data_IF_287497520382
#
_entry.id   IF_287497520382
#
_cell.length_a   1.000
_cell.length_b   1.000
_cell.length_c   1.000
_cell.angle_alpha   90.00
_cell.angle_beta   90.00
_cell.angle_gamma   90.00
#
_symmetry.space_group_name_H-M   'P 1'
#
loop_
_entity.id
_entity.type
_entity.pdbx_description
1 polymer ?
#
# COMPACT_ATOMS: atom_id res chain seq x y z
N UNK A 1 52.75 20.93 -29.41
CA UNK A 1 51.70 21.03 -29.20
C UNK A 1 50.61 20.01 -29.13
N UNK A 2 50.02 19.28 -27.97
CA UNK A 2 49.67 18.10 -27.63
C UNK A 2 48.11 18.01 -28.54
N UNK A 3 47.39 17.09 -29.30
CA UNK A 3 46.58 17.22 -29.92
C UNK A 3 45.62 15.88 -29.30
N UNK A 4 45.21 15.84 -27.92
CA UNK A 4 44.82 14.39 -26.96
C UNK A 4 44.14 15.38 -25.90
N UNK A 5 43.03 16.11 -26.26
CA UNK A 5 41.80 16.81 -25.52
C UNK A 5 40.93 17.79 -26.13
N UNK A 6 39.86 17.02 -26.21
CA UNK A 6 38.57 18.13 -26.54
C UNK A 6 37.73 16.91 -27.76
N UNK A 7 36.46 16.83 -27.06
CA UNK A 7 35.39 16.64 -27.51
C UNK A 7 34.97 14.96 -27.98
N UNK A 8 34.55 13.97 -26.61
CA UNK A 8 34.21 13.03 -26.06
C UNK A 8 32.58 14.02 -25.69
N UNK A 9 31.91 14.26 -26.59
CA UNK A 9 30.28 14.99 -26.02
C UNK A 9 29.54 15.17 -27.30
N UNK A 10 29.79 14.01 -27.81
CA UNK A 10 28.30 13.97 -29.01
C UNK A 10 27.46 12.37 -28.96
N UNK A 11 27.19 11.99 -27.93
CA UNK A 11 26.20 10.72 -27.95
C UNK A 11 25.38 10.67 -26.78
N UNK A 12 24.20 11.16 -26.13
CA UNK A 12 23.17 10.07 -27.17
C UNK A 12 22.02 11.23 -26.77
N UNK A 13 21.28 11.60 -27.49
CA UNK A 13 19.65 12.17 -27.84
C UNK A 13 19.16 11.04 -28.09
N UNK A 14 17.78 11.05 -27.59
CA UNK A 14 16.42 9.89 -27.45
C UNK A 14 16.84 9.04 -26.75
N UNK A 15 15.51 9.11 -25.91
CA UNK A 15 13.66 9.20 -25.93
C UNK A 15 13.53 8.73 -24.63
N UNK A 16 12.70 9.46 -24.51
CA UNK A 16 11.17 9.32 -23.90
C UNK A 16 10.33 10.66 -23.68
N UNK A 17 9.82 11.20 -24.75
CA UNK A 17 8.27 11.73 -24.32
C UNK A 17 7.13 11.10 -23.99
N UNK A 18 6.22 10.72 -22.94
CA UNK A 18 5.34 10.11 -23.55
C UNK A 18 3.88 11.57 -22.64
N UNK A 19 2.68 11.45 -23.63
CA UNK A 19 1.55 12.22 -23.57
C UNK A 19 0.96 11.55 -22.34
N UNK A 20 0.68 12.38 -21.43
CA UNK A 20 -0.67 12.01 -20.50
C UNK A 20 -1.75 12.84 -21.11
N UNK A 21 -2.96 12.78 -21.86
CA UNK A 21 -4.02 12.79 -22.41
C UNK A 21 -4.66 11.78 -21.02
N UNK A 22 -5.59 12.17 -20.22
CA UNK A 22 -6.75 11.00 -19.74
C UNK A 22 -7.89 11.97 -19.23
N UNK A 23 -9.10 11.62 -20.12
CA UNK A 23 -9.86 11.99 -20.47
C UNK A 23 -11.33 12.24 -19.23
N UNK A 24 -11.70 13.81 -18.90
CA UNK A 24 -12.91 13.99 -18.12
C UNK A 24 -14.13 13.24 -18.33
N UNK A 25 -14.41 12.38 -17.41
CA UNK A 25 -15.67 12.03 -17.82
C UNK A 25 -15.99 11.10 -16.26
N UNK A 26 -16.48 11.78 -15.56
CA UNK A 26 -17.46 10.55 -14.83
C UNK A 26 -18.93 11.56 -14.20
N UNK A 27 -19.93 11.62 -14.89
CA UNK A 27 -21.30 11.94 -14.34
C UNK A 27 -21.49 11.73 -12.58
N UNK A 28 -21.96 12.45 -11.91
CA UNK A 28 -22.67 12.27 -10.98
C UNK A 28 -24.27 12.50 -11.23
N UNK A 29 -24.54 10.84 -11.19
CA UNK A 29 -25.90 10.75 -11.12
C UNK A 29 -26.62 10.67 -9.14
N UNK A 30 -26.92 11.54 -8.77
CA UNK A 30 -27.60 11.71 -7.51
C UNK A 30 -29.07 11.55 -8.32
N UNK A 31 -29.26 10.30 -7.16
CA UNK A 31 -30.83 9.68 -7.14
C UNK A 31 -31.57 9.99 -6.23
N UNK A 32 -32.48 11.42 -6.41
CA UNK A 32 -33.62 11.93 -5.68
C UNK A 32 -34.40 10.68 -5.15
N UNK A 33 -34.66 10.80 -3.40
CA UNK A 33 -35.83 9.62 -3.04
C UNK A 33 -37.36 10.01 -3.17
N UNK A 34 -38.00 9.86 -4.07
CA UNK A 34 -39.24 10.31 -3.09
C UNK A 34 -40.72 9.58 -4.55
N UNK A 35 -40.72 8.31 -4.28
CA UNK A 35 -42.34 8.01 -4.87
C UNK A 35 -42.75 6.97 -4.36
N UNK A 36 -43.27 6.75 -3.35
CA UNK A 36 -44.89 5.77 -2.92
C UNK A 36 -45.76 5.67 -4.32
N UNK A 37 -46.28 4.73 -4.69
CA UNK A 37 -47.39 4.61 -5.16
C UNK A 37 -47.81 2.77 -5.51
N UNK A 38 -48.69 2.67 -5.11
CA UNK A 38 -49.50 1.49 -5.21
C UNK A 38 -50.15 1.46 -6.66
N UNK A 39 -50.52 -0.15 -6.51
CA UNK A 39 -51.83 -0.83 -7.21
C UNK A 39 -51.68 -2.56 -7.80
N UNK A 40 -52.05 -2.99 -7.11
CA UNK A 40 -52.88 -4.62 -7.51
C UNK A 40 -52.39 -5.09 -8.77
N UNK A 41 -52.03 -6.38 -8.33
CA UNK A 41 -52.81 -7.83 -9.10
C UNK A 41 -52.45 -8.06 -10.47
N UNK A 42 -51.87 -8.83 -10.95
CA UNK A 42 -52.39 -10.43 -11.60
C UNK A 42 -52.06 -11.86 -11.23
N UNK A 43 -52.50 -12.44 -10.97
CA UNK A 43 -52.05 -13.99 -10.61
C UNK A 43 -51.15 -14.87 -11.92
N UNK A 44 -49.99 -14.92 -11.54
CA UNK A 44 -49.71 -15.99 -12.76
C UNK A 44 -48.80 -17.62 -11.81
N UNK A 45 -49.30 -18.92 -11.51
CA UNK A 45 -49.58 -19.66 -11.07
C UNK A 45 -48.14 -20.25 -11.07
N UNK A 46 -47.06 -20.15 -11.23
CA UNK A 46 -46.02 -21.38 -11.29
C UNK A 46 -45.22 -22.09 -10.02
N UNK A 47 -45.24 -22.89 -10.28
CA UNK A 47 -44.76 -24.03 -8.72
C UNK A 47 -43.80 -23.88 -8.54
N UNK A 48 -43.08 -22.67 -7.32
CA UNK A 48 -41.43 -23.35 -6.61
C UNK A 48 -41.14 -24.42 -6.22
N UNK A 49 -40.35 -24.81 -7.01
CA UNK A 49 -39.85 -26.60 -6.13
C UNK A 49 -39.53 -26.20 -5.28
N UNK A 50 -39.51 -26.73 -4.08
CA UNK A 50 -39.28 -26.76 -2.20
C UNK A 50 -37.79 -26.93 -2.71
N UNK A 51 -36.91 -26.17 -2.74
CA UNK A 51 -35.42 -26.34 -2.40
C UNK A 51 -35.21 -25.98 -0.87
N UNK A 52 -34.67 -26.89 0.01
CA UNK A 52 -34.23 -26.66 1.83
C UNK A 52 -33.83 -25.56 1.53
N UNK A 53 -34.04 -24.17 2.65
CA UNK A 53 -33.61 -23.28 2.76
C UNK A 53 -32.58 -23.57 3.97
N UNK A 54 -31.16 -23.21 3.55
CA UNK A 54 -29.93 -23.14 4.36
C UNK A 54 -29.90 -22.00 5.23
N UNK A 55 -30.61 -22.32 6.26
CA UNK A 55 -30.22 -20.83 7.49
C UNK A 55 -28.84 -20.80 7.36
N UNK A 56 -28.25 -19.95 7.23
CA UNK A 56 -27.39 -19.26 7.55
C UNK A 56 -27.83 -18.21 8.51
N UNK A 57 -27.14 -18.17 9.68
CA UNK A 57 -27.09 -17.06 10.84
C UNK A 57 -26.11 -15.77 10.32
N UNK A 58 -27.11 -15.23 10.51
CA UNK A 58 -26.51 -13.50 10.14
C UNK A 58 -25.55 -12.91 11.00
N UNK A 59 -24.36 -12.21 10.19
CA UNK A 59 -23.45 -11.54 11.03
C UNK A 59 -22.37 -12.63 11.52
N UNK A 60 -20.97 -12.88 10.56
CA UNK A 60 -19.81 -12.60 10.96
C UNK A 60 -19.08 -11.15 11.01
N UNK A 61 -19.48 -10.89 12.49
CA UNK A 61 -18.78 -9.53 12.84
C UNK A 61 -17.32 -10.16 12.55
N UNK A 62 -17.13 -8.46 12.03
CA UNK A 62 -15.59 -8.40 11.87
C UNK A 62 -15.12 -7.99 13.03
N UNK A 63 -14.06 -9.28 13.44
CA UNK A 63 -13.46 -9.19 15.01
C UNK A 63 -12.73 -8.33 14.81
N UNK A 64 -12.66 -7.07 15.50
CA UNK A 64 -11.77 -6.15 15.71
C UNK A 64 -10.47 -6.86 16.42
N UNK A 65 -9.44 -7.41 15.89
CA UNK A 65 -8.29 -7.72 16.16
C UNK A 65 -7.86 -6.56 17.70
N UNK A 66 -7.75 -7.42 19.01
CA UNK A 66 -7.02 -6.49 19.77
C UNK A 66 -5.46 -5.62 19.05
N UNK A 67 -5.93 -4.35 19.32
CA UNK A 67 -4.69 -3.45 19.09
C UNK A 67 -3.43 -3.99 19.97
N UNK A 68 -2.82 -5.04 19.49
CA UNK A 68 -1.61 -4.79 20.25
C UNK A 68 -0.76 -3.50 20.55
N UNK A 69 -0.37 -3.25 21.56
CA UNK A 69 0.62 -2.20 21.87
C UNK A 69 1.85 -1.98 20.97
N UNK A 70 1.69 -1.07 20.45
CA UNK A 70 2.83 -0.75 19.54
C UNK A 70 4.04 -0.44 20.02
N UNK A 71 4.93 -1.56 20.20
CA UNK A 71 6.34 -2.13 21.59
C UNK A 71 7.30 -2.03 20.19
N UNK A 72 7.50 -1.15 19.38
CA UNK A 72 8.84 -1.12 18.56
C UNK A 72 10.07 -1.45 18.99
N UNK A 73 10.95 -2.73 18.05
CA UNK A 73 12.29 -2.73 18.61
C UNK A 73 12.80 -3.04 17.94
N UNK A 74 14.46 -2.83 17.78
CA UNK A 74 15.28 -3.64 16.16
C UNK A 74 15.64 -5.21 16.45
N UNK A 75 15.95 -5.29 15.66
CA UNK A 75 16.01 -7.00 14.59
C UNK A 75 17.19 -6.87 13.90
N UNK A 76 18.12 -7.89 14.19
CA UNK A 76 19.08 -7.92 13.08
C UNK A 76 19.34 -9.42 12.87
N UNK A 77 18.74 -9.54 11.62
CA UNK A 77 18.43 -10.75 10.57
C UNK A 77 19.26 -11.14 9.47
N UNK A 78 20.07 -12.54 9.88
CA UNK A 78 20.99 -12.11 8.70
C UNK A 78 20.57 -13.19 7.52
N UNK A 79 20.54 -12.88 6.38
CA UNK A 79 19.81 -13.58 5.33
C UNK A 79 20.50 -13.70 3.96
N UNK A 80 20.63 -14.32 3.23
CA UNK A 80 21.77 -14.70 1.87
C UNK A 80 21.19 -14.31 1.15
N UNK A 81 22.01 -13.53 0.26
CA UNK A 81 21.16 -13.00 -1.42
C UNK A 81 21.33 -14.51 -2.33
N UNK A 82 20.94 -14.24 -3.15
CA UNK A 82 20.80 -14.88 -4.65
C UNK A 82 22.52 -15.76 -5.26
N UNK A 83 23.35 -14.49 -4.69
CA UNK A 83 25.15 -14.67 -5.44
C UNK A 83 25.75 -15.21 -3.77
N UNK A 84 24.40 -15.43 -2.71
CA UNK A 84 25.43 -16.50 -1.93
C UNK A 84 26.02 -15.77 -0.76
N UNK A 85 25.69 -13.76 -1.17
CA UNK A 85 26.18 -13.03 0.32
C UNK A 85 25.65 -13.01 1.29
N UNK A 86 26.31 -13.21 1.99
CA UNK A 86 25.38 -13.27 3.44
C UNK A 86 25.55 -11.28 3.92
N UNK A 87 23.85 -11.27 4.19
CA UNK A 87 23.65 -9.59 4.43
C UNK A 87 22.89 -9.70 5.96
N UNK A 88 23.28 -8.36 6.67
CA UNK A 88 22.36 -8.55 7.55
C UNK A 88 21.90 -7.43 7.51
N UNK A 89 20.37 -7.75 7.23
CA UNK A 89 19.19 -7.17 7.67
C UNK A 89 18.73 -6.37 9.00
N UNK A 90 18.48 -4.83 8.82
CA UNK A 90 17.83 -4.20 10.33
C UNK A 90 16.06 -4.30 9.72
N UNK A 91 15.89 -5.06 10.62
CA UNK A 91 13.80 -4.52 10.70
C UNK A 91 13.56 -4.32 12.40
N UNK A 92 12.66 -4.48 12.32
CA UNK A 92 11.56 -3.72 13.16
C UNK A 92 10.96 -4.86 13.91
N UNK A 93 10.52 -5.43 15.03
CA UNK A 93 9.46 -5.99 15.31
C UNK A 93 8.68 -5.16 16.09
N UNK A 94 7.28 -5.94 16.39
CA UNK A 94 6.78 -5.24 17.55
C UNK A 94 5.84 -4.12 17.04
N UNK A 95 5.52 -4.09 15.77
CA UNK A 95 4.08 -3.66 14.88
C UNK A 95 3.54 -4.55 14.28
N UNK A 96 2.46 -4.62 14.18
CA UNK A 96 1.66 -5.13 13.82
C UNK A 96 0.99 -5.16 12.61
N UNK A 97 0.78 -5.11 11.40
CA UNK A 97 0.38 -4.44 10.58
C UNK A 97 -0.36 -5.67 9.63
N UNK A 98 -1.59 -5.35 9.18
CA UNK A 98 -2.94 -6.28 8.23
C UNK A 98 -2.17 -6.50 7.28
N UNK A 99 -1.75 -7.45 6.37
CA UNK A 99 -1.57 -7.73 4.94
C UNK A 99 -2.95 -8.31 4.26
N UNK A 100 -3.52 -8.32 4.78
CA UNK A 100 -4.93 -9.34 4.46
C UNK A 100 -5.27 -8.44 2.95
N UNK A 101 -5.80 -9.02 2.07
CA UNK A 101 -6.23 -8.21 0.75
C UNK A 101 -4.93 -7.48 0.71
N UNK A 102 -3.96 -7.52 0.95
CA UNK A 102 -3.10 -6.59 0.06
C UNK A 102 -2.51 -7.90 -0.87
N UNK A 103 -1.48 -7.13 -2.20
CA UNK A 103 -0.76 -7.76 -3.10
C UNK A 103 0.35 -8.16 -2.51
N UNK A 104 1.34 -8.76 -2.98
CA UNK A 104 2.74 -9.00 -2.75
C UNK A 104 3.23 -7.75 -2.88
N UNK A 105 3.76 -6.98 -2.01
CA UNK A 105 4.70 -5.97 -1.89
C UNK A 105 4.98 -4.87 -0.61
N UNK A 106 5.32 -4.01 -0.47
CA UNK A 106 5.92 -2.81 0.54
C UNK A 106 4.37 -2.13 0.98
N UNK A 107 4.34 -1.74 2.19
CA UNK A 107 3.40 -0.70 2.27
C UNK A 107 3.81 0.00 3.80
N UNK A 108 2.85 1.11 3.76
CA UNK A 108 3.36 1.80 4.98
C UNK A 108 2.93 1.68 5.83
N UNK A 109 3.22 2.01 7.32
CA UNK A 109 2.93 1.83 8.30
C UNK A 109 1.46 2.63 8.50
N UNK A 110 0.92 2.15 9.42
CA UNK A 110 -0.60 3.06 9.54
C UNK A 110 0.13 4.48 10.94
N UNK A 111 1.02 4.58 11.78
CA UNK A 111 1.26 5.16 12.72
C UNK A 111 2.61 5.91 12.57
N UNK A 112 3.57 5.22 11.75
CA UNK A 112 5.21 5.71 11.49
C UNK A 112 5.08 6.30 10.40
N UNK A 113 5.31 7.14 9.84
CA UNK A 113 6.21 7.40 8.23
C UNK A 113 7.01 6.96 7.94
N UNK A 114 7.98 6.69 8.63
CA UNK A 114 9.15 6.12 8.19
C UNK A 114 9.43 4.43 8.23
N UNK A 115 8.35 3.79 8.65
CA UNK A 115 7.90 2.88 8.79
C UNK A 115 7.57 2.12 7.63
N UNK A 116 7.78 0.65 7.22
CA UNK A 116 6.72 0.21 5.93
C UNK A 116 6.66 -1.31 6.53
N UNK A 117 6.00 -2.53 6.07
CA UNK A 117 6.42 -3.43 5.86
C UNK A 117 5.92 -4.55 4.94
N UNK A 118 7.00 -5.75 4.73
CA UNK A 118 6.80 -6.31 3.09
C UNK A 118 5.82 -7.16 3.62
N UNK A 119 4.60 -7.55 3.10
CA UNK A 119 3.14 -8.54 2.78
C UNK A 119 4.07 -9.09 1.83
N UNK A 120 3.95 -10.29 1.88
CA UNK A 120 3.99 -11.95 1.26
C UNK A 120 2.48 -13.01 0.96
N UNK A 121 1.59 -12.53 0.17
CA UNK A 121 0.97 -13.50 -0.52
C UNK A 121 -0.21 -13.45 1.44
N UNK A 122 -0.71 -12.02 1.30
CA UNK A 122 -1.56 -11.43 2.66
C UNK A 122 -0.94 -11.60 3.93
N UNK A 123 0.30 -11.89 4.16
CA UNK A 123 1.28 -12.08 5.52
C UNK A 123 2.17 -11.23 5.35
N UNK A 124 2.47 -10.35 6.62
CA UNK A 124 3.36 -9.66 7.11
C UNK A 124 4.68 -10.54 7.11
N UNK A 125 5.63 -10.43 6.52
CA UNK A 125 7.08 -11.16 6.59
C UNK A 125 7.72 -10.37 7.40
N UNK A 126 8.41 -9.06 6.91
CA UNK A 126 9.13 -8.21 7.30
C UNK A 126 8.60 -6.74 7.48
N UNK A 127 9.08 -6.16 8.53
CA UNK A 127 8.74 -4.41 8.53
C UNK A 127 10.59 -4.29 9.18
N UNK A 128 10.59 -3.01 8.13
CA UNK A 128 12.07 -2.15 7.79
C UNK A 128 11.05 -0.76 7.89
N UNK A 129 12.82 -0.07 8.97
CA UNK A 129 12.69 1.50 8.90
C UNK A 129 13.29 2.30 7.79
N UNK A 130 12.98 3.35 7.00
CA UNK A 130 13.61 3.84 6.38
C UNK A 130 14.83 4.32 6.20
N UNK A 131 16.35 4.56 5.68
CA UNK A 131 17.44 4.81 6.34
C UNK A 131 17.30 6.30 6.37
N UNK A 132 17.82 6.90 7.82
CA UNK A 132 18.05 7.86 8.11
C UNK A 132 19.47 8.28 7.16
N UNK A 133 19.48 9.75 6.41
CA UNK A 133 20.23 9.79 5.82
C UNK A 133 21.07 11.16 5.99
N UNK A 134 20.87 11.92 7.65
CA UNK A 134 20.83 13.28 7.33
C UNK A 134 19.73 14.09 8.03
N UNK A 135 18.41 13.45 6.98
CA UNK A 135 17.09 14.36 7.14
C UNK A 135 15.79 12.89 7.24
N UNK A 136 14.75 13.82 7.89
CA UNK A 136 13.87 13.10 7.60
C UNK A 136 13.51 12.38 6.33
N UNK A 137 12.94 11.36 6.17
CA UNK A 137 12.61 10.43 5.55
C UNK A 137 11.36 9.53 5.54
N UNK A 138 10.66 10.13 4.36
CA UNK A 138 8.99 8.86 4.54
C UNK A 138 9.33 7.72 3.46
N UNK A 139 8.11 6.84 4.12
CA UNK A 139 8.03 5.45 2.76
C UNK A 139 6.33 6.23 2.00
N UNK A 140 6.97 6.28 0.87
CA UNK A 140 5.80 6.66 0.07
C UNK A 140 5.07 5.51 -0.84
N UNK A 141 3.60 5.58 -0.36
CA UNK A 141 3.01 4.07 -1.22
C UNK A 141 3.02 4.10 -1.99
N UNK A 142 2.75 5.65 -3.21
CA UNK A 142 2.52 5.69 -4.77
C UNK A 142 4.05 5.37 -5.23
N UNK A 143 4.85 5.13 -5.14
CA UNK A 143 6.30 5.04 -5.09
C UNK A 143 6.74 3.68 -4.57
N UNK A 144 6.48 3.39 -3.65
CA UNK A 144 6.82 2.45 -2.59
C UNK A 144 8.64 2.63 -2.29
N UNK A 145 8.84 3.58 -1.87
CA UNK A 145 9.74 4.11 -1.59
C UNK A 145 10.09 4.91 -0.63
N UNK A 146 11.67 5.70 0.15
CA UNK A 146 11.60 6.00 1.00
C UNK A 146 11.85 7.39 0.25
N UNK A 147 11.43 8.32 1.07
CA UNK A 147 11.64 9.74 -0.05
C UNK A 147 12.02 10.84 1.16
N UNK A 148 12.22 11.84 0.92
CA UNK A 148 12.61 12.93 1.64
C UNK A 148 11.45 13.80 1.81
N UNK A 149 11.41 14.31 3.04
CA UNK A 149 9.81 15.05 3.61
C UNK A 149 10.24 16.46 2.67
N UNK A 150 11.34 17.31 2.53
CA UNK A 150 11.86 18.14 1.47
C UNK A 150 11.20 18.24 0.11
N UNK A 151 10.78 16.90 -0.42
CA UNK A 151 10.44 16.89 -1.69
C UNK A 151 8.97 17.20 -1.95
N UNK A 152 8.74 16.16 -0.49
CA UNK A 152 7.11 16.35 -0.16
C UNK A 152 6.56 16.54 0.84
N UNK A 153 6.60 17.81 1.83
CA UNK A 153 6.55 18.11 3.24
C UNK A 153 4.98 17.35 3.44
N UNK A 154 4.15 17.57 2.41
CA UNK A 154 3.00 16.56 2.91
C UNK A 154 2.99 15.75 3.27
N UNK A 155 4.15 14.38 3.16
CA UNK A 155 4.11 12.72 3.31
C UNK A 155 4.21 12.23 4.09
N UNK A 156 3.70 13.12 5.20
CA UNK A 156 4.35 12.83 6.70
C UNK A 156 3.41 13.91 7.60
N UNK A 157 2.12 14.05 7.63
CA UNK A 157 1.69 15.36 8.46
C UNK A 157 1.30 14.58 9.89
N UNK A 158 0.65 13.73 10.24
CA UNK A 158 -0.14 12.90 10.68
C UNK A 158 0.56 11.85 11.87
N UNK A 159 1.53 11.65 10.73
CA UNK A 159 2.51 9.78 11.80
C UNK A 159 3.37 10.49 12.06
N UNK A 160 3.62 9.36 13.02
CA UNK A 160 5.08 9.87 13.80
C UNK A 160 6.39 9.25 13.10
N UNK A 161 7.79 9.95 13.74
CA UNK A 161 8.21 8.83 12.71
C UNK A 161 9.49 7.97 14.13
N UNK A 162 9.75 6.86 13.71
CA UNK A 162 10.01 6.12 14.74
C UNK A 162 11.37 6.08 15.26
N UNK A 163 12.51 6.55 13.67
CA UNK A 163 14.01 7.16 13.89
C UNK A 163 14.66 5.80 14.86
N UNK A 164 15.07 4.83 14.26
CA UNK A 164 15.76 3.79 14.78
C UNK A 164 17.36 3.75 14.39
N UNK A 165 17.24 4.18 13.12
CA UNK A 165 18.85 4.01 12.68
C UNK A 165 19.11 5.12 11.98
#
# INVERSE_FOLDING_TARGET
MSLKLFLILIFIQNVFSFPSQYNQNNQENIINPNLHQNVNKTAARIQQKLFPQFNQPIHAQSQLTPFLPYNPFPIQQQTQTSSGEIITENLIGGLPFNCLNKPTGHFRDSFFCDVFHACVYGQQRKTYSCPFVGELVYFDDRTRKCEFIRNNPYGCIQNNFLNFF
#
